data_IF_125876097825
#
_entry.id   IF_125876097825
#
_cell.length_a   1.000
_cell.length_b   1.000
_cell.length_c   1.000
_cell.angle_alpha   90.00
_cell.angle_beta   90.00
_cell.angle_gamma   90.00
#
_symmetry.space_group_name_H-M   'P 1'
#
loop_
_entity.id
_entity.type
_entity.pdbx_description
1 polymer ?
#
# COMPACT_ATOMS: atom_id res chain seq x y z
N UNK A 1 21.34 29.44 -81.40
CA UNK A 1 21.70 31.17 -81.02
C UNK A 1 20.94 31.63 -79.97
N UNK A 2 21.82 32.50 -79.43
CA UNK A 2 21.28 33.50 -78.21
C UNK A 2 20.90 33.01 -76.92
N UNK A 3 21.58 33.48 -75.56
CA UNK A 3 22.03 34.48 -75.22
C UNK A 3 22.41 34.52 -74.12
N UNK A 4 23.15 35.22 -73.71
CA UNK A 4 24.04 35.19 -72.15
C UNK A 4 22.77 36.37 -71.41
N UNK A 5 22.80 36.07 -70.05
CA UNK A 5 23.01 37.45 -69.01
C UNK A 5 22.88 36.91 -67.58
N UNK A 6 23.85 36.42 -66.67
CA UNK A 6 24.55 37.39 -65.62
C UNK A 6 23.73 38.16 -64.70
N UNK A 7 24.16 37.30 -63.25
CA UNK A 7 24.46 38.13 -62.14
C UNK A 7 23.08 38.60 -61.38
N UNK A 8 22.88 38.12 -60.10
CA UNK A 8 23.30 39.27 -58.78
C UNK A 8 22.52 38.28 -57.58
N UNK A 9 23.76 37.99 -56.78
CA UNK A 9 23.86 37.36 -55.16
C UNK A 9 23.24 38.83 -54.60
N UNK A 10 23.00 39.06 -53.56
CA UNK A 10 23.04 37.77 -52.20
C UNK A 10 22.07 37.92 -51.06
N UNK A 11 21.58 37.39 -50.35
CA UNK A 11 21.68 37.38 -48.71
C UNK A 11 20.97 36.21 -48.29
N UNK A 12 22.40 35.42 -47.72
CA UNK A 12 22.32 34.48 -46.17
C UNK A 12 21.77 35.34 -45.30
N UNK A 13 21.08 35.18 -44.28
CA UNK A 13 21.09 33.61 -43.47
C UNK A 13 20.23 33.03 -42.45
N UNK A 14 20.98 32.15 -41.82
CA UNK A 14 20.10 31.64 -40.81
C UNK A 14 18.89 30.81 -40.77
N UNK A 15 18.90 29.72 -41.41
CA UNK A 15 18.01 28.37 -41.05
C UNK A 15 18.92 27.11 -40.55
N UNK A 16 20.11 26.98 -40.87
CA UNK A 16 21.14 25.91 -40.24
C UNK A 16 21.30 25.75 -39.03
N UNK A 17 21.07 26.57 -38.03
CA UNK A 17 21.47 26.24 -36.63
C UNK A 17 20.15 25.46 -35.74
N UNK A 18 18.87 25.53 -36.62
CA UNK A 18 18.05 24.75 -35.89
C UNK A 18 18.13 22.87 -35.79
N UNK A 19 18.59 22.61 -37.41
CA UNK A 19 18.66 21.45 -37.04
C UNK A 19 19.79 20.38 -36.58
N UNK A 20 20.71 21.24 -35.90
CA UNK A 20 22.16 20.67 -35.24
C UNK A 20 21.41 20.41 -33.72
N UNK A 21 20.85 21.70 -32.98
CA UNK A 21 20.32 21.19 -31.74
C UNK A 21 19.09 20.27 -31.47
N UNK A 22 18.08 20.57 -32.84
CA UNK A 22 16.77 19.12 -32.74
C UNK A 22 17.63 17.73 -32.61
N UNK A 23 18.72 17.70 -33.47
CA UNK A 23 19.34 16.02 -33.89
C UNK A 23 20.25 15.58 -32.86
N UNK A 24 21.08 16.68 -32.38
CA UNK A 24 21.78 16.40 -30.84
C UNK A 24 20.49 16.00 -29.36
N UNK A 25 19.57 16.59 -28.99
CA UNK A 25 18.59 16.63 -28.14
C UNK A 25 17.89 15.70 -28.70
N UNK A 26 17.45 15.02 -29.80
CA UNK A 26 16.69 13.92 -30.15
C UNK A 26 17.34 12.35 -29.61
N UNK A 27 18.79 12.87 -30.10
CA UNK A 27 19.88 11.58 -30.23
C UNK A 27 20.34 11.54 -28.52
N UNK A 28 20.13 13.00 -27.74
CA UNK A 28 20.53 12.92 -26.21
C UNK A 28 19.20 12.03 -25.51
N UNK A 29 17.87 12.33 -26.38
CA UNK A 29 16.34 12.05 -25.56
C UNK A 29 16.16 10.45 -25.59
N UNK A 30 17.01 10.19 -26.35
CA UNK A 30 16.73 8.37 -26.72
C UNK A 30 17.77 7.71 -26.14
N UNK A 31 19.26 8.74 -26.18
CA UNK A 31 20.28 7.72 -25.02
C UNK A 31 20.10 8.05 -23.31
N UNK A 32 19.33 8.91 -23.15
CA UNK A 32 19.27 9.00 -21.94
C UNK A 32 17.76 8.00 -21.56
N UNK A 33 17.08 6.90 -22.10
CA UNK A 33 16.66 6.05 -21.84
C UNK A 33 16.99 4.71 -21.53
N UNK A 34 18.33 4.99 -21.84
CA UNK A 34 19.44 3.89 -22.47
C UNK A 34 20.41 3.45 -21.42
N UNK A 35 20.56 4.49 -20.50
CA UNK A 35 21.15 3.92 -19.18
C UNK A 35 20.15 2.47 -18.41
N UNK A 36 20.13 1.39 -18.92
CA UNK A 36 19.77 -0.01 -18.63
C UNK A 36 19.91 0.19 -17.20
N UNK A 37 19.43 0.85 -16.35
CA UNK A 37 18.98 0.12 -14.95
C UNK A 37 19.08 -1.10 -14.90
N UNK A 38 19.46 -1.98 -14.97
CA UNK A 38 19.24 -3.70 -14.56
C UNK A 38 19.40 -4.03 -13.16
N UNK A 39 17.86 -4.05 -13.09
CA UNK A 39 16.80 -4.06 -11.76
C UNK A 39 17.13 -6.17 -12.32
N UNK A 40 18.46 -6.48 -12.12
CA UNK A 40 18.39 -7.86 -11.39
C UNK A 40 17.15 -8.10 -10.56
N UNK A 41 16.04 -8.67 -11.18
CA UNK A 41 14.84 -9.41 -10.31
C UNK A 41 15.41 -10.13 -9.62
N UNK A 42 15.78 -9.72 -7.94
CA UNK A 42 16.38 -10.41 -7.13
C UNK A 42 15.66 -11.53 -6.94
N UNK A 43 15.69 -12.62 -7.32
CA UNK A 43 14.75 -13.87 -7.02
C UNK A 43 14.00 -13.46 -5.37
N UNK A 44 12.58 -13.36 -5.28
CA UNK A 44 12.08 -13.28 -4.27
C UNK A 44 12.07 -14.22 -3.39
N UNK A 45 12.35 -14.12 -2.24
CA UNK A 45 12.71 -15.19 -0.73
C UNK A 45 11.60 -15.73 -0.83
N UNK A 46 11.43 -16.99 -1.22
CA UNK A 46 10.09 -18.20 -1.00
C UNK A 46 10.09 -18.02 0.66
N UNK A 47 8.62 -18.59 1.02
CA UNK A 47 8.65 -18.90 2.28
C UNK A 47 7.94 -20.16 2.54
N UNK A 48 8.25 -20.92 3.65
CA UNK A 48 7.48 -22.22 3.87
C UNK A 48 6.57 -22.14 4.85
N UNK A 49 5.35 -23.05 5.00
CA UNK A 49 4.62 -22.83 6.18
C UNK A 49 5.07 -23.28 7.53
N UNK A 50 5.16 -22.87 8.72
CA UNK A 50 5.88 -23.29 10.01
C UNK A 50 4.63 -24.39 10.55
N UNK A 51 3.33 -23.85 10.30
CA UNK A 51 2.28 -25.43 10.75
C UNK A 51 2.10 -26.38 10.09
N UNK A 52 1.56 -27.63 10.25
CA UNK A 52 1.07 -28.79 9.85
C UNK A 52 0.18 -28.23 9.14
N UNK A 53 -0.71 -27.19 9.04
CA UNK A 53 -2.12 -26.96 8.40
C UNK A 53 -1.20 -26.26 6.90
N UNK A 54 -1.35 -26.71 5.50
CA UNK A 54 -1.31 -26.73 4.45
C UNK A 54 -2.27 -25.75 3.49
N UNK A 55 -3.43 -25.28 3.90
CA UNK A 55 -4.59 -24.64 3.55
C UNK A 55 -4.39 -22.93 3.62
N UNK A 56 -5.03 -22.75 2.68
CA UNK A 56 -5.34 -20.61 3.17
C UNK A 56 -6.83 -20.73 3.99
N UNK A 57 -6.72 -21.78 4.96
CA UNK A 57 -7.94 -20.71 5.98
C UNK A 57 -7.53 -19.46 6.96
N UNK A 58 -9.15 -19.20 7.28
CA UNK A 58 -9.09 -17.93 8.05
C UNK A 58 -8.35 -17.87 9.59
N UNK A 59 -8.17 -19.10 9.98
CA UNK A 59 -6.96 -19.64 11.06
C UNK A 59 -5.69 -19.17 10.95
N UNK A 60 -5.09 -20.14 9.59
CA UNK A 60 -3.80 -20.14 9.14
C UNK A 60 -3.32 -18.74 8.47
N UNK A 61 -3.98 -17.21 8.59
CA UNK A 61 -3.68 -16.19 7.85
C UNK A 61 -2.26 -15.92 8.35
N UNK A 62 -1.45 -15.07 7.84
CA UNK A 62 0.17 -15.19 7.94
C UNK A 62 0.09 -13.79 7.59
N UNK A 63 1.54 -13.23 8.27
CA UNK A 63 2.25 -12.22 7.86
C UNK A 63 3.06 -11.89 7.44
N UNK A 64 4.19 -11.16 6.87
CA UNK A 64 5.52 -11.85 6.57
C UNK A 64 6.30 -10.50 7.34
N UNK A 65 7.34 -11.11 7.78
CA UNK A 65 8.46 -9.61 8.45
C UNK A 65 9.86 -10.40 8.65
N UNK A 66 10.48 -9.36 8.44
CA UNK A 66 11.84 -9.17 8.90
C UNK A 66 12.15 -9.88 9.73
N UNK A 67 13.17 -10.41 10.26
CA UNK A 67 13.82 -11.07 11.48
C UNK A 67 15.11 -9.62 11.38
N UNK A 68 15.42 -9.59 12.81
CA UNK A 68 16.66 -8.96 13.03
C UNK A 68 18.20 -9.63 12.48
N UNK A 69 17.95 -10.97 12.18
CA UNK A 69 18.67 -12.04 11.41
C UNK A 69 18.52 -11.42 9.80
N UNK A 70 17.78 -10.48 9.64
CA UNK A 70 17.93 -10.34 7.58
C UNK A 70 16.69 -11.49 6.79
N UNK A 71 16.63 -12.93 8.08
CA UNK A 71 15.23 -13.70 7.17
C UNK A 71 13.89 -12.76 7.23
N UNK A 72 13.52 -13.42 6.26
CA UNK A 72 11.94 -13.59 6.20
C UNK A 72 11.22 -14.33 6.45
N UNK A 73 10.19 -14.22 7.48
CA UNK A 73 9.69 -15.23 8.67
C UNK A 73 8.01 -15.02 8.46
N UNK A 74 6.96 -15.92 8.31
CA UNK A 74 5.87 -16.13 8.35
C UNK A 74 5.73 -15.83 10.47
N UNK A 75 4.94 -14.92 10.30
CA UNK A 75 4.35 -14.56 11.61
C UNK A 75 2.39 -15.13 11.47
N UNK A 76 2.66 -15.81 12.65
CA UNK A 76 0.85 -16.09 12.77
C UNK A 76 -0.49 -15.44 13.73
N UNK A 77 -0.93 -13.91 13.24
CA UNK A 77 -1.74 -13.52 13.92
C UNK A 77 -2.91 -14.38 14.28
N UNK A 78 -3.57 -14.21 15.75
CA UNK A 78 -4.61 -14.85 15.93
C UNK A 78 -5.72 -14.11 15.33
N UNK A 79 -7.06 -15.03 15.35
CA UNK A 79 -8.15 -14.04 14.78
C UNK A 79 -8.30 -12.85 15.55
N UNK A 80 -9.02 -11.95 14.84
CA UNK A 80 -9.49 -10.10 15.44
C UNK A 80 -10.27 -11.09 16.39
N UNK A 81 -10.47 -10.09 17.87
CA UNK A 81 -11.89 -10.17 18.43
C UNK A 81 -13.03 -9.37 17.72
N UNK A 82 -14.38 -9.24 18.34
CA UNK A 82 -15.23 -8.83 17.59
C UNK A 82 -15.29 -7.58 18.86
N UNK A 83 -16.13 -6.45 18.27
CA UNK A 83 -16.49 -5.63 19.03
C UNK A 83 -17.90 -5.75 19.84
N UNK A 84 -18.81 -5.85 21.11
CA UNK A 84 -19.92 -6.15 21.46
C UNK A 84 -20.45 -5.09 20.70
N UNK A 85 -22.06 -5.67 20.41
CA UNK A 85 -22.91 -4.96 19.67
C UNK A 85 -24.10 -4.38 20.68
N UNK A 86 -25.34 -3.44 20.69
CA UNK A 86 -26.02 -2.96 21.86
C UNK A 86 -27.13 -4.23 21.02
N UNK A 87 -28.36 -4.48 21.96
CA UNK A 87 -29.17 -5.63 22.02
C UNK A 87 -29.93 -5.12 21.13
N UNK A 88 -30.19 -3.80 21.37
CA UNK A 88 -31.57 -3.23 20.31
C UNK A 88 -31.38 -2.24 18.78
N UNK A 89 -30.30 -1.69 19.19
CA UNK A 89 -29.91 -0.49 18.45
C UNK A 89 -28.94 -1.72 17.21
N UNK A 90 -28.37 -2.37 17.58
CA UNK A 90 -27.10 -3.30 16.77
C UNK A 90 -25.92 -2.82 16.80
N UNK A 91 -26.28 -1.47 17.07
CA UNK A 91 -24.57 -0.46 16.54
C UNK A 91 -23.42 -1.38 17.77
N UNK A 92 -22.22 -0.92 17.04
CA UNK A 92 -20.93 -0.88 18.22
C UNK A 92 -20.82 -0.09 19.29
N UNK A 93 -20.86 -1.36 20.21
CA UNK A 93 -20.41 -0.36 21.51
C UNK A 93 -19.14 0.00 21.48
N UNK A 94 -19.21 1.50 22.32
CA UNK A 94 -17.76 2.52 21.90
C UNK A 94 -17.02 2.28 23.83
N UNK A 95 -15.91 2.13 23.86
CA UNK A 95 -15.44 2.20 25.84
C UNK A 95 -14.93 0.84 25.57
N UNK A 96 -15.12 -0.22 24.65
CA UNK A 96 -14.65 -2.04 25.48
C UNK A 96 -13.58 -2.21 24.04
N UNK A 97 -13.06 -2.82 24.68
CA UNK A 97 -11.69 -3.25 24.17
C UNK A 97 -12.20 -4.78 23.36
N UNK A 98 -11.53 -4.94 22.01
CA UNK A 98 -12.01 -5.64 21.32
C UNK A 98 -11.29 -7.10 21.50
N UNK A 99 -11.37 -8.43 21.61
CA UNK A 99 -10.38 -9.31 22.43
C UNK A 99 -11.59 -10.85 22.51
N UNK A 100 -10.12 -11.47 21.78
CA UNK A 100 -10.67 -13.04 21.73
C UNK A 100 -11.82 -13.20 23.04
N UNK A 101 -12.74 -14.19 23.45
CA UNK A 101 -13.51 -14.94 24.37
C UNK A 101 -12.13 -15.26 25.92
N UNK A 102 -10.80 -15.89 25.50
CA UNK A 102 -10.25 -16.11 26.37
C UNK A 102 -9.20 -14.73 26.84
N UNK A 103 -9.01 -13.75 25.89
CA UNK A 103 -8.13 -12.75 26.24
C UNK A 103 -8.82 -11.94 26.97
N UNK A 104 -10.68 -11.49 26.86
CA UNK A 104 -11.46 -11.18 27.09
C UNK A 104 -12.10 -11.52 28.58
N UNK A 105 -11.49 -12.89 29.03
CA UNK A 105 -11.35 -13.34 30.57
C UNK A 105 -10.33 -12.48 31.08
N UNK A 106 -8.96 -12.73 30.78
CA UNK A 106 -8.01 -12.09 31.15
C UNK A 106 -7.69 -10.83 31.69
N UNK A 107 -8.41 -9.49 30.76
CA UNK A 107 -8.40 -8.91 31.16
C UNK A 107 -9.15 -7.86 32.27
N UNK A 108 -9.00 -6.26 32.43
CA UNK A 108 -9.32 -6.01 33.92
C UNK A 108 -11.03 -5.53 33.52
N UNK A 109 -11.80 -5.24 34.79
CA UNK A 109 -13.25 -5.19 34.15
C UNK A 109 -13.40 -3.41 33.25
N UNK A 110 -12.87 -2.52 33.69
CA UNK A 110 -12.26 -1.37 33.03
C UNK A 110 -12.53 -1.72 31.50
N UNK A 111 -11.51 -2.31 30.69
CA UNK A 111 -11.83 -2.57 29.10
C UNK A 111 -12.81 -3.39 28.77
N UNK A 112 -13.66 -3.84 29.75
CA UNK A 112 -14.89 -4.87 29.48
C UNK A 112 -15.96 -3.97 29.55
N UNK A 113 -16.42 -2.92 30.64
CA UNK A 113 -17.67 -2.69 30.41
C UNK A 113 -17.40 -1.05 30.47
N UNK A 114 -18.55 -0.33 30.66
CA UNK A 114 -18.69 1.30 30.62
C UNK A 114 -19.40 1.58 31.90
N UNK A 115 -18.81 2.62 32.90
CA UNK A 115 -19.60 2.77 33.73
C UNK A 115 -20.64 3.75 33.72
N UNK A 116 -22.07 3.18 33.66
CA UNK A 116 -23.11 3.49 33.63
C UNK A 116 -24.47 2.96 33.43
N UNK A 117 -25.04 2.75 33.52
CA UNK A 117 -26.56 1.62 33.80
C UNK A 117 -26.76 1.25 32.26
N UNK A 118 -26.73 -0.26 32.34
CA UNK A 118 -26.63 -1.16 30.96
C UNK A 118 -25.11 -1.13 30.36
N UNK A 119 -24.44 -0.41 31.14
CA UNK A 119 -22.94 -0.68 30.39
C UNK A 119 -22.36 -1.72 30.20
N UNK A 120 -21.80 -1.94 28.67
CA UNK A 120 -21.55 -3.09 28.33
C UNK A 120 -22.59 -4.29 27.17
N UNK A 121 -23.87 -3.68 27.21
CA UNK A 121 -24.72 -4.72 26.43
C UNK A 121 -25.57 -3.27 26.02
N UNK A 122 -26.01 -1.78 26.13
CA UNK A 122 -26.85 -1.05 25.60
C UNK A 122 -25.99 -0.07 24.80
N UNK A 123 -26.63 0.88 24.22
CA UNK A 123 -25.44 2.19 23.78
C UNK A 123 -26.31 3.37 24.30
N UNK A 124 -25.52 4.26 24.78
CA UNK A 124 -26.36 5.58 25.36
C UNK A 124 -27.56 6.45 24.82
N UNK A 125 -27.80 6.27 24.11
CA UNK A 125 -29.18 6.95 23.27
C UNK A 125 -30.47 5.80 23.14
N UNK A 126 -30.61 4.53 23.06
CA UNK A 126 -31.43 3.58 23.71
C UNK A 126 -31.39 3.21 24.99
N UNK A 127 -30.70 3.66 25.77
CA UNK A 127 -30.71 3.76 27.70
C UNK A 127 -31.84 5.19 27.99
N UNK A 128 -31.15 6.09 27.27
CA UNK A 128 -31.84 7.46 27.12
C UNK A 128 -33.61 7.75 27.02
N UNK A 129 -33.92 6.71 26.08
CA UNK A 129 -35.10 6.60 25.53
C UNK A 129 -36.23 5.39 26.25
N UNK A 130 -35.35 4.73 27.00
CA UNK A 130 -35.95 3.79 28.25
C UNK A 130 -36.14 4.73 29.74
#
# INVERSE_FOLDING_TARGET
MSSHHSSRLPSFPLEAARFIVYFRFLVNFLFSHLHCGGRVFKMVQRLTLRRRLSYNTNSNRRKISKTPGGKLVYLYPKKPGSVPKCGDCKLKLRGITPARPRELSALSKRHKTVTRTYGGSRCGKCVRSR
#
